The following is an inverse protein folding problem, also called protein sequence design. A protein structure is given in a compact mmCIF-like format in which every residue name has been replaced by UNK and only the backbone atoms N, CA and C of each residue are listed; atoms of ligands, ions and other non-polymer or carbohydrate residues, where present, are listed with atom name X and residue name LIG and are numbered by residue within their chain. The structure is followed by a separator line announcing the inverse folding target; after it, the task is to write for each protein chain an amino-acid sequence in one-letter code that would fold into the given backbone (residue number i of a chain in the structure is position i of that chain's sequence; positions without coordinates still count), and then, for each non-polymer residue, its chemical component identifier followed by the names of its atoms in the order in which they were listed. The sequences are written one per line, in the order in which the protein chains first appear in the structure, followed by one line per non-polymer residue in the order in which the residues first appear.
data_IF_248829369903
#
_entry.id   IF_248829369903
#
_cell.length_a   1.000
_cell.length_b   1.000
_cell.length_c   1.000
_cell.angle_alpha   90.00
_cell.angle_beta   90.00
_cell.angle_gamma   90.00
#
_symmetry.space_group_name_H-M   'P 1'
#
loop_
_entity.id
_entity.type
_entity.pdbx_description
1 polymer ?
#
# COMPACT_ATOMS: atom_id res chain seq x y z
N UNK A 1 38.49 23.66 17.69
CA UNK A 1 37.86 24.99 17.82
C UNK A 1 39.00 25.60 17.77
N UNK A 2 39.84 26.96 17.20
CA UNK A 2 39.38 27.30 16.00
C UNK A 2 40.61 27.21 15.06
N UNK A 3 40.78 28.17 14.28
CA UNK A 3 40.32 29.25 13.34
C UNK A 3 40.46 28.69 11.74
N UNK A 4 39.37 28.76 10.37
CA UNK A 4 39.64 30.38 9.94
C UNK A 4 40.61 31.27 9.67
N UNK A 5 40.82 31.36 8.44
CA UNK A 5 41.18 32.47 8.14
C UNK A 5 40.48 33.08 6.60
N UNK A 6 39.93 34.22 6.71
CA UNK A 6 39.56 35.29 5.48
C UNK A 6 40.60 35.99 4.87
N UNK A 7 40.50 36.48 3.36
CA UNK A 7 40.66 37.33 2.47
C UNK A 7 39.98 37.23 1.34
N UNK A 8 39.12 38.20 0.95
CA UNK A 8 38.54 39.03 0.40
C UNK A 8 39.52 39.19 -0.72
N UNK A 9 39.17 39.56 -1.85
CA UNK A 9 38.78 40.91 -2.81
C UNK A 9 38.13 40.76 -3.40
N UNK A 10 37.47 41.91 -3.66
CA UNK A 10 36.62 42.27 -4.37
C UNK A 10 35.86 43.70 -5.28
N UNK A 11 35.69 43.51 -6.12
CA UNK A 11 35.21 44.83 -6.99
C UNK A 11 36.24 45.71 -8.30
N UNK A 12 35.98 45.66 -8.89
CA UNK A 12 36.04 45.98 -10.54
C UNK A 12 35.97 45.50 -11.99
N UNK A 13 35.37 45.73 -13.25
CA UNK A 13 34.07 46.56 -13.20
C UNK A 13 33.83 45.90 -14.78
N UNK A 14 32.31 46.88 -15.10
CA UNK A 14 31.95 47.55 -15.95
C UNK A 14 31.97 46.62 -17.38
N UNK A 15 30.98 45.77 -18.47
CA UNK A 15 30.49 45.44 -19.59
C UNK A 15 28.85 45.75 -19.54
N UNK A 16 28.55 46.47 -20.35
CA UNK A 16 26.61 46.90 -20.17
C UNK A 16 26.18 46.61 -21.69
N UNK A 17 25.16 46.15 -21.38
CA UNK A 17 24.23 46.37 -21.85
C UNK A 17 23.47 45.63 -23.18
N UNK A 18 22.37 45.11 -23.80
CA UNK A 18 21.20 44.95 -22.84
C UNK A 18 20.23 43.63 -23.34
N UNK A 19 18.82 43.68 -23.08
CA UNK A 19 17.80 43.17 -23.49
C UNK A 19 17.45 41.96 -24.43
N UNK A 20 17.15 41.12 -24.41
CA UNK A 20 16.61 39.54 -25.04
C UNK A 20 15.96 38.86 -24.07
N UNK A 21 16.80 37.95 -23.22
CA UNK A 21 16.72 36.54 -22.69
C UNK A 21 15.08 36.82 -21.51
N UNK A 22 14.84 38.04 -21.35
CA UNK A 22 13.56 38.21 -20.07
C UNK A 22 12.42 38.10 -20.59
N UNK A 23 12.00 38.07 -22.05
CA UNK A 23 10.94 37.91 -21.80
C UNK A 23 10.59 36.26 -22.31
N UNK A 24 11.54 35.53 -22.76
CA UNK A 24 10.90 33.83 -22.59
C UNK A 24 10.47 32.71 -21.52
N UNK A 25 10.97 33.47 -20.71
CA UNK A 25 10.35 33.15 -19.11
C UNK A 25 9.20 33.04 -18.65
N UNK A 26 8.77 34.35 -18.63
CA UNK A 26 7.72 34.94 -18.28
C UNK A 26 6.07 33.79 -18.94
N UNK A 27 6.38 33.75 -20.17
CA UNK A 27 4.98 32.92 -20.78
C UNK A 27 5.03 31.67 -20.07
N UNK A 28 6.03 31.08 -19.59
CA UNK A 28 5.93 29.38 -19.24
C UNK A 28 5.29 29.15 -18.07
N UNK A 29 5.28 30.31 -17.23
CA UNK A 29 4.37 30.21 -16.39
C UNK A 29 3.10 30.48 -16.08
N UNK A 30 2.54 30.93 -16.65
CA UNK A 30 1.25 31.42 -17.30
C UNK A 30 0.43 30.08 -17.55
N UNK A 31 0.93 29.24 -17.99
CA UNK A 31 0.56 28.02 -18.45
C UNK A 31 -0.26 27.33 -17.42
N UNK A 32 0.58 27.16 -15.97
CA UNK A 32 0.35 26.05 -15.02
C UNK A 32 -0.59 26.50 -14.44
N UNK A 33 -1.10 27.50 -13.82
CA UNK A 33 -2.26 28.16 -12.95
C UNK A 33 -3.54 28.16 -13.56
N UNK A 34 -3.63 27.20 -14.82
CA UNK A 34 -5.25 27.77 -15.44
C UNK A 34 -5.71 26.30 -15.25
N UNK A 35 -5.29 25.06 -14.71
CA UNK A 35 -5.91 23.61 -14.01
C UNK A 35 -6.13 23.70 -13.15
N UNK A 36 -5.91 24.54 -11.75
CA UNK A 36 -6.50 24.71 -10.65
C UNK A 36 -7.24 25.24 -10.33
N UNK A 37 -7.51 26.56 -10.89
CA UNK A 37 -9.19 27.51 -10.57
C UNK A 37 -9.78 27.00 -11.53
N UNK A 38 -9.98 25.59 -12.47
CA UNK A 38 -11.25 25.45 -12.85
C UNK A 38 -12.25 24.32 -11.51
N UNK A 39 -11.39 23.48 -10.97
CA UNK A 39 -11.59 22.37 -9.91
C UNK A 39 -12.66 23.22 -8.65
N UNK A 40 -12.28 24.38 -8.00
CA UNK A 40 -12.48 25.02 -7.34
C UNK A 40 -14.24 25.72 -7.78
N UNK A 41 -14.58 25.31 -9.19
CA UNK A 41 -15.49 26.32 -9.01
C UNK A 41 -16.48 25.61 -9.60
N UNK A 42 -16.55 24.02 -9.82
CA UNK A 42 -17.16 22.99 -9.53
C UNK A 42 -17.52 22.65 -8.34
N UNK A 43 -16.32 22.35 -6.92
CA UNK A 43 -16.90 22.26 -5.35
C UNK A 43 -17.98 23.29 -5.05
N UNK A 44 -17.59 24.90 -5.82
CA UNK A 44 -18.43 26.30 -5.02
C UNK A 44 -19.74 25.92 -5.89
N UNK A 45 -19.89 25.14 -7.34
CA UNK A 45 -21.37 25.67 -7.72
C UNK A 45 -22.61 24.15 -7.34
N UNK A 46 -21.50 23.18 -6.94
CA UNK A 46 -22.29 22.25 -5.98
C UNK A 46 -23.07 22.65 -5.02
N UNK A 47 -22.67 23.34 -3.96
CA UNK A 47 -22.59 23.80 -3.34
C UNK A 47 -23.85 24.90 -2.92
N UNK A 48 -24.42 25.28 -3.77
CA UNK A 48 -25.30 26.62 -4.23
C UNK A 48 -26.16 25.36 -4.76
N UNK A 49 -25.78 24.71 -5.39
CA UNK A 49 -27.49 24.04 -5.80
C UNK A 49 -28.15 23.02 -5.21
N UNK A 50 -27.40 22.86 -3.95
CA UNK A 50 -28.19 21.41 -3.35
C UNK A 50 -29.23 23.17 -2.08
N UNK A 51 -28.83 23.94 -1.87
CA UNK A 51 -29.28 24.80 -1.16
C UNK A 51 -30.99 25.46 -1.51
N UNK A 52 -30.94 25.05 -3.23
CA UNK A 52 -32.29 26.09 -3.20
C UNK A 52 -33.16 25.11 -3.55
N UNK A 53 -33.63 23.86 -3.67
CA UNK A 53 -34.81 23.07 -3.64
C UNK A 53 -35.43 23.20 -2.28
N UNK A 54 -35.42 23.53 -1.14
CA UNK A 54 -35.81 23.68 -0.11
C UNK A 54 -36.67 25.08 0.35
N UNK A 55 -36.95 25.73 -0.87
CA UNK A 55 -37.20 27.10 -0.93
C UNK A 55 -38.78 27.46 -1.69
N UNK A 56 -39.81 26.07 -1.36
CA UNK A 56 -40.81 26.86 -1.80
C UNK A 56 -42.37 25.80 -1.11
N UNK A 57 -42.86 26.08 -0.59
CA UNK A 57 -44.30 25.60 0.11
C UNK A 57 -43.73 26.16 1.59
N UNK A 58 -44.47 27.22 2.79
CA UNK A 58 -46.11 27.55 1.83
C UNK A 58 -46.46 27.80 3.07
N UNK A 59 -46.78 29.19 3.53
CA UNK A 59 -47.00 30.07 4.44
C UNK A 59 -48.06 29.84 4.52
N UNK A 60 -48.65 29.19 5.74
CA UNK A 60 -50.65 29.06 5.93
C UNK A 60 -50.48 29.24 7.76
N UNK A 61 -50.58 30.60 8.06
CA UNK A 61 -50.59 30.60 10.07
C UNK A 61 -52.41 30.32 10.34
N UNK A 62 -52.33 29.01 11.39
CA UNK A 62 -53.28 29.70 12.34
C UNK A 62 -52.64 28.75 13.51
N UNK A 63 -52.85 29.68 14.81
CA UNK A 63 -52.10 29.14 15.39
C UNK A 63 -52.49 28.25 16.39
N UNK A 64 -51.49 27.12 16.55
CA UNK A 64 -51.85 26.28 18.35
C UNK A 64 -50.35 26.19 18.72
N UNK A 65 -50.22 26.07 19.90
CA UNK A 65 -48.80 26.09 21.09
C UNK A 65 -47.92 24.89 20.75
N UNK A 66 -46.86 25.33 20.86
CA UNK A 66 -45.30 24.63 20.80
C UNK A 66 -45.41 24.10 22.65
N UNK A 67 -44.73 23.25 22.94
CA UNK A 67 -43.42 23.04 22.40
C UNK A 67 -43.09 21.37 21.96
N UNK A 68 -42.14 21.01 20.80
CA UNK A 68 -40.55 21.40 21.04
C UNK A 68 -40.16 20.49 22.03
N UNK A 69 -40.75 19.14 21.36
CA UNK A 69 -39.78 18.28 22.10
C UNK A 69 -38.61 17.37 21.12
N UNK A 70 -38.13 18.20 20.85
CA UNK A 70 -36.97 16.77 20.24
C UNK A 70 -36.35 16.26 21.30
N UNK A 71 -36.37 15.04 20.41
CA UNK A 71 -36.25 14.22 21.33
C UNK A 71 -35.40 12.89 20.08
N UNK A 72 -34.72 13.02 19.04
CA UNK A 72 -33.17 12.71 18.28
C UNK A 72 -32.22 11.78 19.07
N UNK A 73 -32.71 10.92 19.98
CA UNK A 73 -31.24 9.98 20.66
C UNK A 73 -30.76 8.80 20.00
N UNK A 74 -30.62 9.22 18.58
CA UNK A 74 -29.45 8.34 18.03
C UNK A 74 -28.31 8.84 18.15
N UNK A 75 -28.07 9.13 19.66
CA UNK A 75 -26.59 9.87 20.14
C UNK A 75 -26.18 8.95 21.02
N UNK A 76 -26.44 7.65 21.73
CA UNK A 76 -25.35 6.82 22.75
C UNK A 76 -25.50 5.39 22.63
N UNK A 77 -25.23 4.59 21.37
CA UNK A 77 -24.63 3.55 20.71
C UNK A 77 -22.16 3.78 20.93
N UNK A 78 -22.44 5.23 21.07
CA UNK A 78 -20.38 4.98 21.32
C UNK A 78 -20.10 4.42 22.32
N UNK A 79 -20.47 4.37 23.73
CA UNK A 79 -20.32 3.95 24.53
C UNK A 79 -19.85 2.52 25.34
N UNK A 80 -20.55 1.46 24.66
CA UNK A 80 -20.33 0.45 24.69
C UNK A 80 -19.71 -0.31 23.81
N UNK A 81 -18.77 0.51 22.78
CA UNK A 81 -18.31 0.29 21.63
C UNK A 81 -16.45 -0.33 22.29
N UNK A 82 -16.14 0.56 23.00
CA UNK A 82 -14.21 0.96 23.73
C UNK A 82 -14.07 -0.64 23.98
N UNK A 83 -14.87 -2.05 25.19
CA UNK A 83 -14.66 -2.81 25.58
C UNK A 83 -13.63 -3.73 25.06
N UNK A 84 -12.43 -3.70 25.95
CA UNK A 84 -11.16 -4.59 24.97
C UNK A 84 -11.90 -5.83 24.36
N UNK A 85 -12.01 -6.62 23.11
CA UNK A 85 -12.31 -8.38 23.54
C UNK A 85 -11.42 -9.03 24.18
N UNK A 86 -12.38 -10.24 24.94
CA UNK A 86 -11.80 -11.02 25.76
C UNK A 86 -10.88 -11.92 25.34
N UNK A 87 -10.10 -12.87 26.11
CA UNK A 87 -9.21 -13.95 25.85
C UNK A 87 -10.05 -14.51 24.77
N UNK A 88 -11.00 -15.54 25.33
CA UNK A 88 -11.97 -15.94 24.47
C UNK A 88 -12.59 -15.60 23.23
N UNK A 89 -13.06 -14.65 22.95
CA UNK A 89 -13.30 -13.81 21.86
C UNK A 89 -12.03 -14.18 20.96
N UNK A 90 -10.73 -13.67 21.05
CA UNK A 90 -10.24 -13.64 20.25
C UNK A 90 -9.69 -15.03 20.23
N UNK A 91 -9.73 -16.24 20.77
CA UNK A 91 -9.46 -17.50 20.60
C UNK A 91 -10.72 -18.57 19.42
N UNK A 92 -11.80 -18.07 19.55
CA UNK A 92 -12.89 -18.06 18.99
C UNK A 92 -12.77 -17.50 17.47
N UNK A 93 -12.32 -16.05 17.26
CA UNK A 93 -11.77 -15.73 16.21
C UNK A 93 -10.53 -16.29 15.12
N UNK A 94 -9.76 -16.99 16.12
CA UNK A 94 -8.97 -17.80 15.51
C UNK A 94 -9.11 -18.89 15.09
N UNK A 95 -10.15 -19.83 15.90
CA UNK A 95 -10.84 -20.91 15.22
C UNK A 95 -11.82 -20.65 13.87
N UNK A 96 -12.30 -19.55 13.62
CA UNK A 96 -13.50 -19.34 12.75
C UNK A 96 -12.32 -19.00 11.38
N UNK A 97 -11.50 -18.17 11.68
CA UNK A 97 -10.78 -17.94 10.20
C UNK A 97 -9.13 -18.98 10.16
N UNK A 98 -9.38 -20.38 10.74
CA UNK A 98 -8.74 -21.26 10.67
C UNK A 98 -7.30 -20.82 10.70
N UNK A 99 -6.50 -20.61 11.61
CA UNK A 99 -5.01 -19.82 11.87
C UNK A 99 -4.10 -20.53 12.16
N UNK A 100 -4.60 -21.54 12.95
CA UNK A 100 -3.97 -23.15 12.66
C UNK A 100 -3.96 -23.56 12.01
N UNK A 101 -4.71 -23.64 11.00
CA UNK A 101 -4.57 -24.82 9.45
C UNK A 101 -3.60 -23.73 8.99
N UNK A 102 -3.78 -22.18 9.05
CA UNK A 102 -2.85 -21.84 8.06
C UNK A 102 -1.37 -21.65 8.21
N UNK A 103 -0.91 -21.53 9.73
CA UNK A 103 0.21 -22.12 9.99
C UNK A 103 0.44 -23.20 9.54
N UNK A 104 -0.45 -24.33 10.05
CA UNK A 104 0.08 -26.03 9.97
C UNK A 104 0.48 -25.75 8.20
N UNK A 105 -0.47 -25.45 6.69
CA UNK A 105 0.04 -25.16 6.09
C UNK A 105 1.32 -24.82 5.51
N UNK A 106 1.46 -23.49 6.41
CA UNK A 106 2.78 -22.97 6.27
C UNK A 106 4.44 -23.65 7.10
N UNK A 107 3.85 -24.22 7.95
CA UNK A 107 4.92 -24.94 8.01
C UNK A 107 5.39 -26.01 7.34
N UNK A 108 4.18 -27.08 6.84
CA UNK A 108 4.53 -28.14 5.82
C UNK A 108 5.35 -27.45 4.59
N UNK A 109 5.21 -26.34 4.61
CA UNK A 109 5.28 -25.91 3.20
C UNK A 109 7.43 -25.81 3.45
N UNK A 110 7.02 -24.70 4.59
CA UNK A 110 8.90 -25.01 5.10
C UNK A 110 9.48 -26.39 5.10
N UNK A 111 9.03 -27.26 5.70
CA UNK A 111 9.28 -28.59 5.62
C UNK A 111 10.36 -29.04 4.39
N UNK A 112 9.04 -29.33 3.50
CA UNK A 112 8.93 -29.62 2.05
C UNK A 112 10.39 -28.54 1.67
N UNK A 113 10.02 -27.21 1.65
CA UNK A 113 10.89 -26.30 1.43
C UNK A 113 12.62 -26.73 1.91
N UNK A 114 12.85 -27.13 3.33
CA UNK A 114 14.07 -27.73 4.04
C UNK A 114 14.49 -28.81 3.47
N UNK A 115 13.08 -29.99 2.86
CA UNK A 115 14.29 -31.41 2.09
C UNK A 115 14.23 -30.96 1.22
N UNK A 116 13.76 -29.99 0.29
CA UNK A 116 14.64 -29.66 -0.81
C UNK A 116 15.76 -29.05 -1.17
N UNK A 117 16.50 -27.91 0.23
CA UNK A 117 17.44 -27.10 -0.04
C UNK A 117 18.61 -27.66 0.53
N UNK A 118 18.28 -28.42 2.10
CA UNK A 118 18.76 -28.67 3.00
C UNK A 118 19.89 -29.83 2.44
N UNK A 119 20.05 -31.01 1.36
CA UNK A 119 21.23 -32.26 0.92
C UNK A 119 22.05 -30.83 -0.09
N UNK A 120 21.80 -30.03 -0.61
CA UNK A 120 22.90 -29.10 -1.14
C UNK A 120 23.42 -28.07 -0.22
N UNK A 121 22.73 -27.96 0.47
CA UNK A 121 23.34 -26.61 1.78
C UNK A 121 24.30 -27.56 2.50
N UNK A 122 24.47 -28.98 2.52
CA UNK A 122 25.17 -29.66 3.61
C UNK A 122 26.16 -30.08 2.38
N UNK A 123 26.00 -31.31 0.83
CA UNK A 123 27.08 -31.15 0.42
C UNK A 123 28.40 -30.45 0.15
N UNK A 124 28.03 -28.49 0.23
CA UNK A 124 28.98 -27.82 0.86
C UNK A 124 30.00 -27.98 2.00
N UNK A 125 29.38 -28.39 2.88
CA UNK A 125 30.24 -28.79 4.11
C UNK A 125 30.46 -30.21 4.15
N UNK A 126 30.49 -31.01 2.43
CA UNK A 126 30.91 -32.40 2.56
C UNK A 126 29.92 -33.28 3.46
N UNK A 127 29.02 -33.19 3.74
CA UNK A 127 27.67 -33.95 4.86
C UNK A 127 27.15 -34.23 3.74
N UNK A 128 26.33 -35.59 3.53
CA UNK A 128 25.98 -36.40 2.87
C UNK A 128 24.54 -36.75 3.54
N UNK A 129 23.28 -36.38 4.00
CA UNK A 129 22.22 -36.49 4.27
C UNK A 129 21.46 -37.83 3.32
N UNK A 130 21.60 -38.89 3.86
CA UNK A 130 20.63 -40.24 3.08
C UNK A 130 18.64 -39.20 3.47
N UNK A 131 18.12 -39.38 2.08
CA UNK A 131 16.42 -39.22 1.75
C UNK A 131 15.68 -39.42 2.81
N UNK A 132 15.84 -40.54 3.33
CA UNK A 132 14.88 -41.12 4.29
C UNK A 132 15.09 -40.64 5.46
N UNK A 133 16.51 -39.96 6.30
CA UNK A 133 16.61 -39.52 7.74
C UNK A 133 16.33 -38.10 7.32
N UNK A 134 16.37 -37.09 6.05
CA UNK A 134 16.12 -36.17 5.66
C UNK A 134 14.15 -35.53 5.92
N UNK A 135 13.59 -36.53 5.67
CA UNK A 135 12.25 -36.90 6.11
C UNK A 135 11.96 -36.66 7.60
N UNK A 136 12.57 -37.44 8.25
CA UNK A 136 12.31 -37.68 9.67
C UNK A 136 12.86 -36.55 10.52
N UNK A 137 13.65 -36.06 10.08
CA UNK A 137 14.84 -34.50 10.48
C UNK A 137 13.35 -33.69 10.09
N UNK A 138 12.73 -33.42 8.71
CA UNK A 138 12.35 -32.63 8.83
C UNK A 138 10.50 -32.86 9.77
N UNK A 139 9.86 -33.96 10.01
CA UNK A 139 9.10 -34.25 10.81
C UNK A 139 9.84 -33.63 12.50
N UNK A 140 10.94 -34.48 12.72
CA UNK A 140 11.05 -33.89 14.35
C UNK A 140 11.25 -32.82 14.45
N UNK A 141 11.89 -31.63 13.81
CA UNK A 141 11.78 -30.18 13.81
C UNK A 141 11.10 -29.52 14.46
N UNK A 142 9.65 -30.05 13.19
CA UNK A 142 8.56 -29.78 13.12
C UNK A 142 7.24 -30.42 14.82
N UNK A 143 7.57 -31.44 14.96
CA UNK A 143 6.53 -31.96 15.55
C UNK A 143 6.77 -30.96 17.25
N UNK A 144 7.99 -30.93 17.48
CA UNK A 144 7.58 -29.88 18.72
C UNK A 144 7.21 -28.63 18.71
N UNK A 145 6.88 -27.99 17.93
CA UNK A 145 6.49 -26.70 17.25
C UNK A 145 5.45 -26.08 18.13
N UNK A 146 5.34 -25.18 19.23
CA UNK A 146 4.84 -25.07 20.24
C UNK A 146 3.34 -23.89 19.51
N UNK A 147 2.91 -24.25 18.23
CA UNK A 147 1.66 -23.66 18.14
C UNK A 147 0.81 -23.29 18.79
N UNK A 148 -0.17 -23.54 19.60
CA UNK A 148 -0.68 -23.14 20.89
C UNK A 148 0.33 -21.97 21.32
N UNK A 149 1.44 -22.03 21.62
CA UNK A 149 2.03 -21.04 22.61
C UNK A 149 2.07 -19.77 21.82
N UNK A 150 2.82 -20.13 20.38
CA UNK A 150 2.48 -18.57 19.76
C UNK A 150 1.24 -18.08 18.96
N UNK A 151 0.19 -18.81 18.91
CA UNK A 151 -1.36 -18.30 19.07
C UNK A 151 -1.70 -17.54 19.79
N UNK A 152 -1.68 -18.25 21.49
CA UNK A 152 -1.60 -17.33 22.60
C UNK A 152 -0.88 -16.18 22.51
N UNK A 153 0.09 -16.02 21.94
CA UNK A 153 1.35 -14.78 21.85
C UNK A 153 0.71 -13.54 21.30
N UNK A 154 0.09 -13.74 20.27
CA UNK A 154 -1.03 -13.14 19.31
C UNK A 154 -2.23 -12.54 19.94
N UNK A 155 -2.82 -12.95 21.14
CA UNK A 155 -3.82 -12.60 21.78
C UNK A 155 -3.92 -10.64 22.29
N UNK A 156 -2.93 -10.55 22.91
CA UNK A 156 -3.03 -9.04 23.11
C UNK A 156 -2.31 -8.23 21.94
N UNK A 157 -1.96 -8.73 20.72
CA UNK A 157 -2.07 -7.90 19.49
C UNK A 157 -3.86 -7.53 18.94
N UNK A 158 -4.11 -8.80 18.99
CA UNK A 158 -5.78 -8.17 18.39
C UNK A 158 -6.89 -8.03 19.35
N UNK A 159 -6.47 -8.10 21.03
CA UNK A 159 -6.69 -7.18 21.73
C UNK A 159 -6.76 -5.50 21.85
N UNK A 160 -5.85 -5.27 21.29
CA UNK A 160 -4.73 -4.07 21.45
C UNK A 160 -5.58 -3.34 19.96
N UNK A 161 -5.98 -3.92 18.89
CA UNK A 161 -6.65 -3.39 17.82
C UNK A 161 -8.49 -4.07 17.62
N UNK A 162 -8.77 -4.49 18.05
CA UNK A 162 -10.21 -5.10 18.25
C UNK A 162 -10.88 -4.98 19.47
N UNK A 163 -11.87 -4.39 19.55
CA UNK A 163 -12.93 -4.07 20.73
C UNK A 163 -13.76 -5.35 20.43
N UNK A 164 -14.62 -5.73 21.46
CA UNK A 164 -15.33 -7.10 22.06
C UNK A 164 -16.22 -6.61 20.68
N UNK A 165 -17.45 -5.92 20.23
CA UNK A 165 -18.04 -5.81 19.25
C UNK A 165 -17.74 -5.62 17.64
N UNK A 166 -16.14 -5.35 17.76
CA UNK A 166 -15.27 -5.63 16.69
C UNK A 166 -15.38 -7.33 16.15
N UNK A 167 -15.00 -7.60 17.27
CA UNK A 167 -14.75 -9.37 17.27
C UNK A 167 -16.43 -9.89 16.83
N UNK A 168 -16.93 -9.14 17.82
CA UNK A 168 -18.58 -10.21 17.57
C UNK A 168 -19.00 -10.02 16.26
N UNK A 169 -18.88 -8.93 15.53
CA UNK A 169 -19.10 -8.74 13.97
C UNK A 169 -18.69 -9.75 13.51
N UNK A 170 -17.04 -9.41 13.17
CA UNK A 170 -16.55 -10.13 12.58
C UNK A 170 -16.65 -11.79 12.48
N UNK A 171 -17.11 -12.40 13.37
CA UNK A 171 -17.64 -13.72 13.83
C UNK A 171 -18.69 -14.05 13.38
N UNK A 172 -19.70 -12.94 13.85
CA UNK A 172 -21.30 -13.40 13.02
C UNK A 172 -21.37 -13.31 11.57
N UNK A 173 -20.44 -12.65 10.84
CA UNK A 173 -20.04 -12.77 9.41
C UNK A 173 -19.54 -13.69 8.93
N UNK A 174 -18.48 -13.93 9.66
CA UNK A 174 -17.36 -15.75 9.04
C UNK A 174 -18.17 -16.91 9.81
N UNK A 175 -19.52 -16.70 10.46
CA UNK A 175 -20.44 -17.93 11.22
C UNK A 175 -21.52 -17.74 9.68
N UNK A 176 -21.77 -17.05 8.68
CA UNK A 176 -22.79 -17.54 7.69
C UNK A 176 -22.03 -18.39 6.83
N UNK A 177 -22.71 -18.91 5.71
CA UNK A 177 -22.70 -20.15 4.59
C UNK A 177 -21.62 -18.72 3.71
N UNK A 178 -22.20 -17.52 3.52
CA UNK A 178 -21.35 -16.47 2.36
C UNK A 178 -20.28 -16.42 2.76
N UNK A 179 -19.70 -15.88 4.69
CA UNK A 179 -18.51 -15.96 5.13
C UNK A 179 -17.30 -17.09 5.39
N UNK A 180 -17.74 -17.92 5.15
CA UNK A 180 -17.25 -19.50 5.18
C UNK A 180 -16.60 -20.02 4.02
N UNK A 181 -17.84 -19.87 2.78
CA UNK A 181 -17.67 -20.11 1.69
C UNK A 181 -16.10 -18.81 0.96
N UNK A 182 -16.41 -17.57 1.71
CA UNK A 182 -15.33 -16.57 1.10
C UNK A 182 -13.80 -16.66 1.76
N UNK A 183 -13.63 -17.75 3.08
CA UNK A 183 -12.20 -17.84 4.04
C UNK A 183 -11.76 -18.69 3.26
N UNK A 184 -12.86 -20.11 2.56
CA UNK A 184 -12.60 -21.17 1.88
C UNK A 184 -11.74 -20.97 0.75
N UNK A 185 -12.71 -20.48 0.02
CA UNK A 185 -12.54 -19.76 -1.70
C UNK A 185 -11.11 -18.78 -2.08
N UNK A 186 -10.88 -17.49 -1.48
CA UNK A 186 -10.24 -16.60 -1.31
C UNK A 186 -8.72 -17.08 -1.97
N UNK A 187 -8.28 -18.11 -1.43
CA UNK A 187 -6.51 -18.84 -1.46
C UNK A 187 -7.38 -18.78 -3.10
N UNK A 188 -7.93 -19.95 -3.77
CA UNK A 188 -7.86 -20.35 -5.27
C UNK A 188 -8.80 -18.96 -6.29
N UNK A 189 -9.70 -18.17 -5.77
CA UNK A 189 -9.65 -17.03 -6.09
C UNK A 189 -8.18 -16.17 -6.22
N UNK A 190 -7.50 -16.36 -5.60
CA UNK A 190 -6.23 -15.04 -5.44
C UNK A 190 -5.69 -16.11 -6.42
N UNK A 191 -5.25 -17.66 -6.76
CA UNK A 191 -4.60 -17.94 -7.26
C UNK A 191 -4.60 -18.10 -8.99
N UNK A 192 -5.95 -17.84 -9.00
CA UNK A 192 -7.17 -17.84 -10.27
C UNK A 192 -5.98 -16.52 -10.64
N UNK A 193 -6.85 -15.41 -9.96
CA UNK A 193 -5.93 -14.04 -10.23
C UNK A 193 -4.90 -13.66 -10.54
N UNK A 194 -3.87 -14.16 -10.42
CA UNK A 194 -2.68 -14.53 -10.25
C UNK A 194 -2.51 -14.93 -11.40
N UNK A 195 -2.83 -16.12 -11.97
CA UNK A 195 -2.94 -16.72 -13.31
C UNK A 195 -3.51 -16.40 -14.98
N UNK A 196 -4.19 -15.01 -14.17
CA UNK A 196 -5.22 -14.52 -15.08
C UNK A 196 -4.33 -13.17 -15.73
N UNK A 197 -3.82 -12.88 -14.52
CA UNK A 197 -2.87 -11.11 -14.47
C UNK A 197 -1.59 -11.40 -15.24
N UNK A 198 -1.22 -12.83 -14.87
CA UNK A 198 0.08 -12.80 -15.48
C UNK A 198 0.36 -12.82 -16.97
N UNK A 199 -0.29 -13.31 -18.00
CA UNK A 199 0.17 -12.71 -19.12
C UNK A 199 0.27 -11.18 -19.64
N UNK A 200 -0.82 -10.39 -19.03
CA UNK A 200 -0.74 -9.07 -18.75
C UNK A 200 0.86 -8.52 -18.34
N UNK A 201 0.83 -9.14 -17.18
CA UNK A 201 2.50 -8.57 -16.99
C UNK A 201 3.23 -9.30 -17.20
N UNK A 202 3.27 -10.39 -18.24
CA UNK A 202 4.56 -10.66 -19.24
C UNK A 202 4.52 -9.34 -20.43
N UNK A 203 3.23 -8.90 -20.90
CA UNK A 203 3.25 -8.45 -22.37
C UNK A 203 3.94 -6.76 -21.43
N UNK A 204 3.31 -6.09 -20.51
CA UNK A 204 3.65 -4.84 -19.80
C UNK A 204 5.08 -4.79 -20.10
N UNK A 205 5.80 -6.18 -19.27
CA UNK A 205 6.95 -6.35 -19.25
C UNK A 205 8.12 -6.31 -20.59
N UNK A 206 7.59 -7.07 -21.64
CA UNK A 206 7.99 -7.20 -22.73
C UNK A 206 8.18 -5.41 -23.70
N UNK A 207 7.09 -5.42 -23.69
CA UNK A 207 6.61 -3.54 -23.94
C UNK A 207 7.42 -2.53 -23.16
N UNK A 208 7.83 -2.97 -21.62
CA UNK A 208 8.83 -2.12 -21.24
C UNK A 208 10.09 -2.21 -21.76
N UNK A 209 10.66 -3.53 -21.85
CA UNK A 209 12.01 -3.84 -22.02
C UNK A 209 12.66 -3.07 -23.86
N UNK A 210 11.41 -3.08 -24.62
CA UNK A 210 11.39 -2.84 -26.08
C UNK A 210 12.17 -1.36 -25.49
N UNK A 211 11.13 -0.93 -25.35
CA UNK A 211 10.96 0.78 -24.89
C UNK A 211 12.71 1.08 -24.16
N UNK A 212 13.26 1.03 -23.70
CA UNK A 212 14.29 0.68 -22.87
C UNK A 212 15.27 0.38 -24.09
N UNK A 213 15.32 -0.50 -24.82
CA UNK A 213 15.98 -0.77 -25.97
C UNK A 213 16.45 0.33 -26.38
N UNK A 214 15.21 0.89 -27.55
CA UNK A 214 15.18 2.04 -28.37
C UNK A 214 15.38 3.29 -27.89
N UNK A 215 15.45 3.45 -26.03
CA UNK A 215 15.66 4.73 -25.83
C UNK A 215 17.40 4.60 -25.86
N UNK A 216 17.79 3.12 -25.14
CA UNK A 216 19.43 2.95 -25.02
C UNK A 216 19.67 3.20 -26.55
N UNK A 217 19.84 2.60 -27.84
CA UNK A 217 20.18 3.21 -29.14
C UNK A 217 20.15 4.10 -29.68
N UNK A 218 18.88 5.28 -29.13
CA UNK A 218 18.72 6.55 -29.31
C UNK A 218 19.99 7.78 -28.42
N UNK A 219 20.29 7.12 -27.67
CA UNK A 219 21.03 7.67 -26.64
C UNK A 219 22.40 7.25 -27.25
N UNK A 220 23.07 6.27 -27.30
CA UNK A 220 24.59 5.95 -28.04
C UNK A 220 23.95 6.64 -29.44
N UNK A 221 23.26 6.87 -30.72
CA UNK A 221 23.20 7.49 -31.86
C UNK A 221 23.46 8.83 -31.43
N UNK A 222 22.72 9.36 -30.29
CA UNK A 222 23.52 11.00 -29.84
C UNK A 222 24.48 11.63 -29.31
N UNK A 223 25.06 10.43 -28.56
CA UNK A 223 26.59 10.69 -27.96
C UNK A 223 27.64 10.29 -29.20
N UNK A 224 27.45 8.89 -30.27
CA UNK A 224 28.19 9.17 -31.77
C UNK A 224 28.20 10.31 -32.24
N UNK A 225 26.77 11.38 -32.66
CA UNK A 225 26.96 12.27 -33.36
C UNK A 225 27.56 13.98 -32.98
N UNK A 226 27.62 13.57 -31.41
CA UNK A 226 28.37 14.51 -30.73
C UNK A 226 29.30 14.45 -30.65
N UNK A 227 30.39 13.57 -31.28
CA UNK A 227 31.62 13.51 -30.93
C UNK A 227 32.22 14.92 -31.67
N UNK A 228 33.34 15.49 -31.46
CA UNK A 228 33.53 16.38 -31.89
C UNK A 228 34.83 16.16 -32.98
N UNK A 229 34.64 17.01 -34.04
CA UNK A 229 35.93 17.08 -34.96
C UNK A 229 37.15 17.36 -34.36
N UNK A 230 38.36 16.31 -34.15
CA UNK A 230 39.24 16.81 -33.58
C UNK A 230 39.88 18.17 -34.67
N UNK A 231 40.04 19.34 -33.51
CA UNK A 231 40.74 20.61 -33.95
C UNK A 231 41.91 20.61 -34.24
N UNK A 232 42.69 19.71 -34.45
CA UNK A 232 44.49 19.72 -35.32
C UNK A 232 44.68 21.33 -36.06
N UNK A 233 45.01 21.93 -35.12
CA UNK A 233 45.81 23.16 -35.48
C UNK A 233 47.18 22.73 -34.62
N UNK A 234 48.01 21.69 -35.67
CA UNK A 234 49.54 21.54 -35.92
C UNK A 234 50.06 23.47 -35.43
N UNK A 235 50.59 23.28 -34.94
CA UNK A 235 51.43 24.67 -35.21
C UNK A 235 53.39 24.83 -35.54
#
# INVERSE_FOLDING_TARGET
MPRLHHADWAIRSAGSVPGRLARRSMMRLYLVGRGVSRMKQFFSKCLLSVLCVAGMLGQSALLMSLPFFSAEAVAQTSASNSEPASREDVQNLFAILKLDRMMQVTMSAAAEQMKTNLPELMKQQNIEIPKEQLDAMAEDIFHDYPMQAVLDSMIPVYQKHLNKVDVANILAFYQTATGQKMLNEMPEMSKEAMQAANPVMRQWMSTMMQRMQDRAHTIVEQNASQKPGTNSKAK
#
